data_IF_842999637840
#
_entry.id   IF_842999637840
#
_cell.length_a   1.000
_cell.length_b   1.000
_cell.length_c   1.000
_cell.angle_alpha   90.00
_cell.angle_beta   90.00
_cell.angle_gamma   90.00
#
_symmetry.space_group_name_H-M   'P 1'
#
loop_
_entity.id
_entity.type
_entity.pdbx_description
1 polymer ?
#
# COMPACT_ATOMS: atom_id res chain seq x y z
N UNK A 1 9.75 -19.45 -26.52
CA UNK A 1 8.99 -18.17 -25.75
C UNK A 1 9.05 -17.11 -26.12
N UNK A 2 10.03 -16.38 -27.03
CA UNK A 2 10.31 -15.22 -27.46
C UNK A 2 9.34 -15.05 -28.43
N UNK A 3 9.17 -15.63 -29.30
CA UNK A 3 8.32 -16.19 -30.84
C UNK A 3 6.86 -15.75 -30.20
N UNK A 4 6.71 -16.17 -29.26
CA UNK A 4 4.72 -16.51 -29.22
C UNK A 4 4.52 -15.15 -28.62
N UNK A 5 5.33 -14.50 -28.03
CA UNK A 5 4.96 -12.73 -27.80
C UNK A 5 5.05 -11.88 -29.31
N UNK A 6 5.84 -12.38 -29.81
CA UNK A 6 6.03 -11.58 -31.11
C UNK A 6 5.10 -11.86 -31.90
N UNK A 7 4.41 -13.07 -32.25
CA UNK A 7 2.98 -13.10 -32.83
C UNK A 7 1.91 -12.60 -32.60
N UNK A 8 1.80 -12.23 -30.77
CA UNK A 8 0.51 -12.02 -30.55
C UNK A 8 0.83 -10.55 -30.77
N UNK A 9 2.02 -10.01 -30.54
CA UNK A 9 2.22 -8.26 -30.57
C UNK A 9 1.78 -7.68 -32.34
N UNK A 10 1.77 -8.41 -33.06
CA UNK A 10 1.59 -8.47 -34.33
C UNK A 10 -0.25 -8.61 -34.63
N UNK A 11 -0.22 -9.39 -34.01
CA UNK A 11 -1.65 -9.35 -33.85
C UNK A 11 -2.61 -8.53 -33.25
N UNK A 12 -2.31 -7.86 -32.19
CA UNK A 12 -2.71 -7.04 -31.49
C UNK A 12 -1.47 -5.98 -30.86
N UNK A 13 -1.06 -5.01 -31.17
CA UNK A 13 0.03 -4.07 -31.18
C UNK A 13 -0.46 -3.34 -29.93
N UNK A 14 -1.93 -2.86 -29.63
CA UNK A 14 -1.85 -2.56 -28.83
C UNK A 14 -2.89 -2.71 -27.11
N UNK A 15 -2.18 -3.91 -27.46
CA UNK A 15 -3.07 -4.35 -26.07
C UNK A 15 -1.93 -4.50 -25.07
N UNK A 16 -2.01 -3.80 -23.92
CA UNK A 16 -1.32 -3.18 -23.08
C UNK A 16 -0.77 -4.97 -21.90
N UNK A 17 -1.31 -6.04 -22.00
CA UNK A 17 -1.34 -7.18 -21.13
C UNK A 17 -0.89 -7.94 -21.95
N UNK A 18 0.36 -7.56 -23.26
CA UNK A 18 1.42 -8.24 -24.14
C UNK A 18 1.98 -7.52 -24.16
N UNK A 19 2.12 -5.82 -24.17
CA UNK A 19 3.18 -5.37 -24.24
C UNK A 19 4.01 -5.52 -22.71
N UNK A 20 3.45 -5.36 -21.54
CA UNK A 20 4.05 -5.66 -20.06
C UNK A 20 4.51 -7.15 -19.85
N UNK A 21 3.62 -8.37 -20.44
CA UNK A 21 4.06 -9.72 -20.27
C UNK A 21 5.56 -9.50 -21.19
N UNK A 22 5.33 -9.64 -22.34
CA UNK A 22 7.04 -9.16 -23.14
C UNK A 22 7.84 -8.71 -22.85
N UNK A 23 8.21 -7.53 -21.78
CA UNK A 23 8.56 -6.52 -21.29
C UNK A 23 9.15 -7.66 -20.07
N UNK A 24 8.32 -8.15 -19.50
CA UNK A 24 8.51 -8.80 -18.62
C UNK A 24 9.71 -10.49 -18.80
N UNK A 25 9.08 -10.98 -19.74
CA UNK A 25 9.82 -11.97 -20.48
C UNK A 25 11.25 -11.59 -21.39
N UNK A 26 11.41 -10.19 -21.43
CA UNK A 26 12.75 -9.73 -22.09
C UNK A 26 13.48 -8.92 -20.87
N UNK A 27 13.34 -8.62 -19.48
CA UNK A 27 13.85 -8.10 -18.51
C UNK A 27 13.94 -9.59 -17.25
N UNK A 28 15.21 -9.28 -16.63
CA UNK A 28 15.39 -10.53 -15.52
C UNK A 28 14.76 -10.23 -14.29
N UNK A 29 14.83 -11.31 -14.21
CA UNK A 29 13.55 -11.38 -12.50
C UNK A 29 14.43 -10.74 -11.35
N UNK A 30 14.42 -9.65 -11.25
CA UNK A 30 15.05 -8.38 -10.53
C UNK A 30 14.89 -6.84 -11.11
N UNK A 31 13.97 -6.54 -11.86
CA UNK A 31 14.04 -5.44 -12.14
C UNK A 31 12.83 -5.01 -11.25
N UNK A 32 13.12 -3.53 -11.09
CA UNK A 32 12.21 -2.89 -10.25
C UNK A 32 11.45 -2.51 -10.77
N UNK A 33 11.03 -2.16 -11.72
CA UNK A 33 9.84 -2.12 -12.76
C UNK A 33 8.76 -3.46 -12.70
N UNK A 34 8.77 -4.51 -12.54
CA UNK A 34 8.32 -5.63 -12.47
C UNK A 34 7.74 -5.48 -10.59
N UNK A 35 8.43 -5.17 -9.93
CA UNK A 35 8.10 -4.96 -8.74
C UNK A 35 7.02 -4.11 -8.41
N UNK A 36 7.41 -2.87 -8.66
CA UNK A 36 6.32 -1.91 -8.62
C UNK A 36 4.96 -1.97 -9.35
N UNK A 37 5.10 -2.89 -10.39
CA UNK A 37 3.51 -3.24 -10.89
C UNK A 37 2.66 -4.15 -10.27
N UNK A 38 3.81 -4.70 -9.83
CA UNK A 38 2.91 -5.80 -8.65
C UNK A 38 2.41 -4.99 -7.55
N UNK A 39 3.16 -4.49 -6.80
CA UNK A 39 2.70 -3.47 -5.79
C UNK A 39 1.52 -2.77 -6.49
N UNK A 40 1.46 -1.74 -7.41
CA UNK A 40 0.39 -1.34 -8.03
C UNK A 40 -0.87 -2.15 -8.16
N UNK A 41 -0.55 -3.15 -8.73
CA UNK A 41 -1.53 -4.20 -8.72
C UNK A 41 -2.57 -4.80 -7.40
N UNK A 42 -1.59 -5.16 -6.28
CA UNK A 42 -2.25 -5.58 -4.86
C UNK A 42 -2.76 -3.89 -4.24
N UNK A 43 -2.32 -2.80 -5.02
CA UNK A 43 -2.77 -1.75 -4.13
C UNK A 43 -4.55 -1.72 -4.99
N UNK A 44 -4.32 -1.61 -5.99
CA UNK A 44 -5.56 -1.57 -7.00
C UNK A 44 -7.01 -2.40 -6.61
N UNK A 45 -6.40 -3.73 -6.51
CA UNK A 45 -7.12 -5.17 -6.25
C UNK A 45 -7.30 -5.44 -4.87
N UNK A 46 -6.58 -5.29 -4.24
CA UNK A 46 -6.99 -5.59 -2.19
C UNK A 46 -7.01 -4.37 -1.66
N UNK A 47 -6.59 -3.22 -2.39
CA UNK A 47 -6.27 -2.42 -1.21
C UNK A 47 -5.59 -2.46 -0.17
N UNK A 48 -4.47 -3.22 -0.21
CA UNK A 48 -3.88 -3.55 1.14
C UNK A 48 -2.55 -2.74 0.93
N UNK A 49 -2.58 -1.58 1.35
CA UNK A 49 -1.34 -0.90 1.59
C UNK A 49 -0.05 -0.89 1.88
N UNK A 50 -0.08 -2.12 3.07
CA UNK A 50 1.47 -2.79 3.48
C UNK A 50 1.69 -3.34 2.76
N UNK A 51 1.29 -4.53 2.30
CA UNK A 51 1.47 -5.48 1.17
C UNK A 51 2.38 -4.62 -0.07
N UNK A 52 1.76 -3.18 -0.61
CA UNK A 52 1.59 -2.95 -1.88
C UNK A 52 3.17 -2.20 -1.68
N UNK A 53 3.16 -0.87 -0.48
CA UNK A 53 4.38 -0.67 0.28
C UNK A 53 5.91 -1.59 0.06
N UNK A 54 5.61 -2.66 0.48
CA UNK A 54 6.50 -3.51 0.57
C UNK A 54 6.87 -4.44 -0.90
N UNK A 55 5.82 -4.22 -1.30
CA UNK A 55 6.59 -4.53 -3.05
C UNK A 55 7.22 -2.95 -3.92
N UNK A 56 6.77 -2.08 -3.26
CA UNK A 56 7.67 -0.94 -4.33
C UNK A 56 8.65 -0.35 -3.34
N UNK A 57 8.74 -1.08 -1.93
CA UNK A 57 10.30 -0.74 -1.48
C UNK A 57 11.57 -1.64 -2.18
N UNK A 58 10.77 -2.97 -2.22
CA UNK A 58 11.91 -3.60 -3.02
C UNK A 58 12.11 -3.48 -4.19
N UNK A 59 11.20 -2.95 -4.93
CA UNK A 59 11.60 -2.29 -6.36
C UNK A 59 12.42 -1.19 -6.32
N UNK A 60 12.27 -0.19 -5.71
CA UNK A 60 13.64 0.57 -5.32
C UNK A 60 14.48 0.49 -4.96
N UNK A 61 14.74 -0.97 -4.23
CA UNK A 61 15.86 -1.51 -3.85
C UNK A 61 16.52 -2.05 -5.19
N UNK A 62 15.76 -2.38 -5.92
CA UNK A 62 16.16 -3.83 -7.17
C UNK A 62 16.69 -2.29 -8.30
N UNK A 63 15.92 -1.16 -8.31
CA UNK A 63 16.30 -0.07 -9.38
C UNK A 63 16.49 1.25 -9.03
N UNK A 64 17.35 1.64 -8.24
CA UNK A 64 17.02 3.02 -7.51
C UNK A 64 16.78 4.40 -8.23
N UNK A 65 17.33 3.78 -9.42
CA UNK A 65 17.65 5.26 -10.52
C UNK A 65 16.67 4.77 -11.21
N UNK A 66 15.48 4.31 -11.26
CA UNK A 66 14.68 4.12 -12.23
C UNK A 66 13.27 4.71 -11.87
N UNK A 67 13.28 6.46 -12.67
CA UNK A 67 12.05 6.68 -12.72
C UNK A 67 10.98 6.00 -12.90
N UNK A 68 10.64 4.99 -13.35
CA UNK A 68 9.09 4.81 -13.38
C UNK A 68 8.94 3.94 -11.94
N UNK A 69 9.93 3.60 -11.31
CA UNK A 69 9.56 2.95 -10.13
C UNK A 69 9.81 3.93 -8.89
N UNK A 70 9.93 4.75 -9.63
CA UNK A 70 10.41 5.90 -8.37
C UNK A 70 8.20 6.42 -8.54
N UNK A 71 8.48 7.43 -9.82
CA UNK A 71 7.24 7.48 -10.38
C UNK A 71 5.85 7.54 -9.40
N UNK A 72 5.80 5.55 -9.65
CA UNK A 72 5.04 4.34 -9.57
C UNK A 72 4.36 5.05 -7.67
N UNK A 73 5.72 4.71 -7.38
CA UNK A 73 5.81 4.59 -5.79
C UNK A 73 5.30 5.85 -5.10
N UNK A 74 6.15 6.87 -5.67
CA UNK A 74 5.08 8.07 -5.04
C UNK A 74 3.73 8.62 -5.29
N UNK A 75 3.39 7.91 -6.65
CA UNK A 75 1.66 8.10 -6.87
C UNK A 75 0.55 7.08 -5.81
N UNK A 76 2.04 5.87 -5.41
CA UNK A 76 0.45 4.86 -4.33
C UNK A 76 1.35 5.99 -3.32
N UNK A 77 2.07 6.48 -3.01
CA UNK A 77 1.91 7.33 -1.47
C UNK A 77 0.98 8.71 -1.48
N UNK A 78 1.05 9.25 -2.25
CA UNK A 78 -0.20 10.06 -2.26
C UNK A 78 -1.67 9.51 -2.57
N UNK A 79 -1.64 8.32 -3.07
CA UNK A 79 -3.42 8.00 -3.14
C UNK A 79 -3.25 7.31 -1.97
N UNK A 80 -2.32 6.68 -1.01
CA UNK A 80 -2.51 6.46 0.40
C UNK A 80 -2.21 7.11 1.52
N UNK A 81 -2.01 8.15 1.54
CA UNK A 81 -2.28 9.09 2.52
C UNK A 81 -3.66 9.85 1.94
N UNK A 82 -4.21 10.08 0.81
CA UNK A 82 -5.82 10.38 1.10
C UNK A 82 -6.71 9.54 2.15
N UNK A 83 -6.34 8.25 1.84
CA UNK A 83 -7.47 7.05 2.25
C UNK A 83 -6.61 6.60 3.88
N UNK A 84 -5.84 7.22 4.28
CA UNK A 84 -5.42 7.53 5.80
C UNK A 84 -5.83 8.69 6.67
N UNK A 85 -6.63 9.17 6.23
CA UNK A 85 -7.57 10.29 7.27
C UNK A 85 -8.61 10.11 7.65
N UNK A 86 -9.11 9.29 7.08
CA UNK A 86 -10.42 8.58 7.87
C UNK A 86 -9.70 6.93 9.14
N UNK A 87 -9.82 7.76 10.05
CA UNK A 87 -9.61 7.06 11.11
C UNK A 87 -8.84 7.71 12.57
N UNK A 88 -9.60 8.79 13.34
CA UNK A 88 -9.41 9.24 14.68
C UNK A 88 -10.74 10.10 15.39
N UNK A 89 -11.65 9.44 15.29
CA UNK A 89 -12.85 9.84 15.91
C UNK A 89 -12.16 9.47 17.57
N UNK A 90 -11.82 9.79 18.39
CA UNK A 90 -11.38 10.24 19.56
C UNK A 90 -12.98 10.42 20.24
N UNK A 91 -13.13 9.69 20.31
CA UNK A 91 -14.22 8.80 20.94
C UNK A 91 -14.10 7.76 22.58
N UNK A 92 -13.36 8.76 23.62
CA UNK A 92 -13.87 8.03 24.84
C UNK A 92 -12.52 9.07 25.75
N UNK A 93 -13.13 10.43 26.11
CA UNK A 93 -13.19 10.79 27.76
C UNK A 93 -14.39 10.94 28.05
N UNK A 94 -14.69 10.12 29.40
CA UNK A 94 -15.78 10.35 30.39
C UNK A 94 -15.78 11.65 30.93
N UNK A 95 -16.46 12.21 31.60
CA UNK A 95 -16.73 13.81 32.40
C UNK A 95 -15.61 13.53 34.12
N UNK A 96 -15.10 14.83 33.76
CA UNK A 96 -14.58 15.13 34.78
C UNK A 96 -15.75 15.05 36.24
N UNK A 97 -15.45 13.72 37.56
CA UNK A 97 -16.05 13.87 38.25
C UNK A 97 -15.05 14.16 39.37
N UNK A 98 -15.56 15.37 39.73
CA UNK A 98 -14.93 16.21 41.05
C UNK A 98 -14.44 15.72 42.58
N UNK A 99 -13.59 15.42 43.26
CA UNK A 99 -13.60 15.40 44.48
C UNK A 99 -14.24 15.42 45.47
N UNK A 100 -15.24 14.65 45.53
CA UNK A 100 -16.25 14.41 46.78
C UNK A 100 -15.52 14.29 48.06
N UNK A 101 -15.65 15.35 49.48
CA UNK A 101 -15.33 15.00 50.53
C UNK A 101 -16.07 14.06 51.46
N UNK A 102 -15.09 13.80 52.24
CA UNK A 102 -15.91 13.43 53.32
C UNK A 102 -16.17 11.38 53.80
N UNK A 103 -15.24 10.64 54.39
CA UNK A 103 -15.58 9.87 55.02
C UNK A 103 -16.81 10.14 56.61
N UNK A 104 -18.03 9.43 55.58
CA UNK A 104 -18.85 9.31 56.80
C UNK A 104 -18.40 7.42 57.87
N UNK A 105 -17.98 7.86 58.89
CA UNK A 105 -17.89 7.21 59.72
C UNK A 105 -19.22 6.71 60.93
N UNK A 106 -19.56 5.39 60.40
CA UNK A 106 -20.96 5.18 60.86
C UNK A 106 -20.70 3.16 61.31
N UNK A 107 -20.58 2.83 62.17
CA UNK A 107 -21.48 2.35 63.53
C UNK A 107 -20.72 2.08 64.66
N UNK A 108 -21.03 1.85 65.97
CA UNK A 108 -21.38 0.50 66.64
C UNK A 108 -21.98 1.18 68.25
N UNK A 109 -23.21 1.43 68.57
CA UNK A 109 -23.80 1.54 69.63
C UNK A 109 -23.47 -0.09 70.86
N UNK A 110 -22.22 -0.14 71.48
CA UNK A 110 -22.80 -0.54 72.88
C UNK A 110 -22.01 -0.02 74.36
#
# INVERSE_FOLDING_TARGET
MGAYYLEMLEADPGNPLLLVNYGRYLHEPGDGEVLSLYGKLIWETQGDETRAESYFERAVEASPDDCYVMGSYAHFLWDADEAGEEEEDVRAAPPAAAPSQQPQLTVRAY
#
